data_IF_321684957794
#
_entry.id   IF_321684957794
#
_cell.length_a   1.000
_cell.length_b   1.000
_cell.length_c   1.000
_cell.angle_alpha   90.00
_cell.angle_beta   90.00
_cell.angle_gamma   90.00
#
_symmetry.space_group_name_H-M   'P 1'
#
loop_
_entity.id
_entity.type
_entity.pdbx_description
1 polymer ?
#
# COMPACT_ATOMS: atom_id res chain seq x y z
N UNK A 1 -0.90 3.89 -6.68
CA UNK A 1 -1.16 3.53 -5.37
C UNK A 1 -0.89 1.71 -5.01
N UNK A 2 -0.93 1.28 -4.06
CA UNK A 2 -0.75 0.00 -3.72
C UNK A 2 -1.32 0.12 -2.00
N UNK A 3 -1.59 -0.72 -1.44
CA UNK A 3 -2.74 -0.81 -0.28
C UNK A 3 -2.70 -2.20 0.52
N UNK A 4 -1.97 -2.48 2.12
CA UNK A 4 -2.49 -3.38 2.43
C UNK A 4 -3.19 -3.38 3.92
N UNK A 5 -4.16 -4.19 4.54
CA UNK A 5 -4.75 -4.50 5.35
C UNK A 5 -3.77 -5.41 6.27
N UNK A 6 -3.49 -5.22 7.31
CA UNK A 6 -3.11 -6.13 7.90
C UNK A 6 -2.47 -5.90 9.80
N UNK A 7 -3.16 -6.88 10.79
CA UNK A 7 -3.26 -7.04 12.27
C UNK A 7 -3.55 -5.39 12.37
N UNK A 8 -4.80 -5.05 11.96
CA UNK A 8 -5.42 -3.55 12.80
C UNK A 8 -5.09 -2.32 11.98
N UNK A 9 -3.90 -2.25 10.79
CA UNK A 9 -3.23 -1.32 10.21
C UNK A 9 -3.67 -1.06 9.26
N UNK A 10 -3.71 0.33 8.22
CA UNK A 10 -3.83 0.62 6.83
C UNK A 10 -2.95 0.99 6.10
N UNK A 11 -2.02 0.54 5.56
CA UNK A 11 -0.72 1.42 4.60
C UNK A 11 -1.13 1.27 3.44
N UNK A 12 -0.87 2.08 2.89
CA UNK A 12 -0.92 2.43 1.13
C UNK A 12 0.33 3.16 0.79
N UNK A 13 1.33 2.77 -0.11
CA UNK A 13 2.06 3.42 -0.95
C UNK A 13 1.81 4.39 -1.90
N UNK A 14 2.62 5.32 -2.13
CA UNK A 14 1.98 6.16 -3.60
C UNK A 14 3.04 5.92 -4.53
N UNK A 15 3.04 5.34 -5.32
CA UNK A 15 4.38 5.06 -6.24
C UNK A 15 4.62 6.01 -7.36
N UNK A 16 5.66 5.92 -7.46
CA UNK A 16 5.82 7.25 -8.81
C UNK A 16 5.02 7.56 -9.68
N UNK A 17 5.27 8.75 -10.12
CA UNK A 17 4.16 8.74 -11.27
C UNK A 17 4.42 10.33 -11.57
N UNK A 18 2.87 10.87 -12.34
CA UNK A 18 2.78 11.98 -12.27
C UNK A 18 2.51 13.01 -11.48
N UNK A 19 2.09 12.63 -10.68
CA UNK A 19 1.71 13.62 -9.38
C UNK A 19 3.05 13.41 -8.39
N UNK A 20 2.67 12.00 -7.68
CA UNK A 20 3.91 11.28 -6.69
C UNK A 20 5.35 11.05 -7.33
N UNK A 21 5.99 11.54 -6.18
CA UNK A 21 7.47 11.16 -6.51
C UNK A 21 7.69 9.70 -5.94
N UNK A 22 6.80 9.32 -5.18
CA UNK A 22 6.99 7.69 -4.61
C UNK A 22 7.24 7.29 -3.12
N UNK A 23 8.10 8.56 -2.49
CA UNK A 23 8.40 8.69 -1.05
C UNK A 23 6.50 8.89 -0.48
N UNK A 24 5.81 9.27 -0.46
CA UNK A 24 4.66 9.71 0.19
C UNK A 24 3.53 8.05 0.28
N UNK A 25 2.91 8.28 0.90
CA UNK A 25 1.82 7.45 1.25
C UNK A 25 0.90 7.97 2.98
N UNK A 26 0.07 6.62 3.08
CA UNK A 26 -1.11 6.57 4.12
C UNK A 26 -0.61 5.49 5.26
N UNK A 27 -0.42 6.05 6.43
CA UNK A 27 -0.72 5.29 7.60
C UNK A 27 -1.73 5.51 8.73
N UNK A 28 -2.82 4.29 8.83
CA UNK A 28 -3.77 4.59 9.85
C UNK A 28 -3.59 3.24 11.00
N UNK A 29 -3.72 3.49 12.00
CA UNK A 29 -4.13 2.59 13.34
C UNK A 29 -6.21 2.14 12.98
N UNK A 30 -6.10 1.45 12.77
CA UNK A 30 -7.40 1.18 12.60
C UNK A 30 -8.28 0.70 14.46
N UNK A 31 -7.03 0.38 15.10
CA UNK A 31 -7.75 0.48 16.34
C UNK A 31 -8.16 2.29 17.45
N UNK A 32 -6.92 3.00 17.05
CA UNK A 32 -7.43 3.91 17.89
C UNK A 32 -7.64 5.20 16.36
N UNK A 33 -8.15 4.90 15.11
CA UNK A 33 -8.21 5.85 14.57
C UNK A 33 -9.16 5.11 13.29
N UNK A 34 -10.37 4.38 13.35
CA UNK A 34 -11.51 3.51 12.70
C UNK A 34 -11.76 4.48 11.45
N UNK A 35 -11.52 5.78 11.55
CA UNK A 35 -11.76 6.79 10.40
C UNK A 35 -10.70 7.07 9.55
N UNK A 36 -9.71 6.97 9.81
CA UNK A 36 -8.33 7.04 9.21
C UNK A 36 -8.41 8.67 9.08
N UNK A 37 -8.23 9.39 9.87
CA UNK A 37 -8.16 10.69 10.49
C UNK A 37 -7.06 11.18 9.73
N UNK A 38 -6.14 10.42 11.12
CA UNK A 38 -4.66 11.15 11.06
C UNK A 38 -3.59 9.92 10.41
N UNK A 39 -3.48 10.45 9.52
CA UNK A 39 -2.27 10.03 8.67
C UNK A 39 -0.96 9.99 9.24
N UNK A 40 -0.66 8.79 9.79
CA UNK A 40 1.13 8.39 10.36
C UNK A 40 2.12 8.04 9.90
N UNK A 41 2.15 8.51 8.28
CA UNK A 41 3.23 8.21 7.29
C UNK A 41 4.37 8.64 8.08
N UNK A 42 4.60 9.91 7.90
CA UNK A 42 5.60 10.70 8.20
C UNK A 42 6.01 10.06 10.27
N UNK A 43 5.42 9.78 10.49
CA UNK A 43 5.64 9.60 12.43
C UNK A 43 6.93 8.90 12.35
N UNK A 44 7.78 9.02 13.36
CA UNK A 44 8.98 8.35 13.39
C UNK A 44 8.57 7.01 14.04
N UNK A 45 7.62 7.39 15.17
CA UNK A 45 7.47 5.95 16.23
C UNK A 45 6.44 5.17 15.16
N UNK A 46 6.40 5.55 14.05
CA UNK A 46 6.06 4.10 13.10
C UNK A 46 6.94 3.66 12.03
N UNK A 47 7.85 4.60 12.41
CA UNK A 47 8.43 4.30 10.79
C UNK A 47 9.17 2.43 10.81
N UNK A 48 9.27 1.59 11.88
CA UNK A 48 9.81 0.32 11.65
C UNK A 48 8.48 -0.55 11.19
N UNK A 49 7.68 0.31 11.78
CA UNK A 49 5.93 -1.04 11.51
C UNK A 49 5.81 -0.39 10.25
N UNK A 50 6.07 0.92 9.36
CA UNK A 50 5.27 1.15 7.87
C UNK A 50 6.47 0.54 7.16
N UNK A 51 7.84 0.12 7.47
CA UNK A 51 8.77 -0.93 6.46
C UNK A 51 8.39 -2.12 6.37
N UNK A 52 8.03 -2.37 7.73
CA UNK A 52 7.81 -3.84 7.92
C UNK A 52 6.18 -4.32 7.04
N UNK A 53 5.52 -3.51 6.92
CA UNK A 53 4.12 -3.38 6.21
C UNK A 53 4.28 -3.32 4.79
N UNK A 54 5.46 -2.61 4.49
CA UNK A 54 5.85 -2.46 2.71
C UNK A 54 6.07 -3.62 2.63
N UNK A 55 7.29 -4.40 3.09
CA UNK A 55 8.09 -5.36 2.51
C UNK A 55 6.61 -6.53 2.68
N UNK A 56 5.83 -6.41 3.69
CA UNK A 56 4.59 -7.84 3.11
C UNK A 56 3.46 -6.87 2.05
N UNK A 57 3.46 -5.38 1.78
CA UNK A 57 2.81 -5.03 0.50
C UNK A 57 3.19 -5.52 -0.92
N UNK A 58 4.81 -5.50 -1.07
CA UNK A 58 5.20 -5.89 -2.16
C UNK A 58 5.30 -7.33 -1.76
N UNK A 59 6.14 -8.50 -0.76
CA UNK A 59 6.00 -9.80 -1.14
C UNK A 59 4.93 -10.34 -1.16
N UNK A 60 3.12 -9.83 -0.80
CA UNK A 60 2.12 -10.74 -1.10
C UNK A 60 1.65 -10.20 -2.63
N UNK A 61 2.26 -9.89 -3.23
CA UNK A 61 1.42 -9.92 -4.75
C UNK A 61 1.47 -11.08 -5.33
N UNK A 62 0.34 -10.87 -6.52
CA UNK A 62 0.78 -12.10 -6.83
C UNK A 62 1.95 -12.58 -8.47
N UNK A 63 2.71 -13.29 -8.04
CA UNK A 63 3.40 -13.60 -9.04
C UNK A 63 3.05 -13.53 -10.39
N UNK A 64 3.27 -12.39 -11.36
CA UNK A 64 3.46 -12.14 -12.64
C UNK A 64 3.16 -13.17 -13.70
N UNK A 65 2.05 -13.85 -14.13
CA UNK A 65 2.01 -15.17 -14.73
C UNK A 65 2.56 -14.73 -16.41
N UNK A 66 3.53 -15.56 -17.07
CA UNK A 66 3.58 -15.58 -18.34
C UNK A 66 3.12 -16.67 -19.24
N UNK A 67 2.71 -16.81 -20.56
CA UNK A 67 2.12 -15.66 -21.17
C UNK A 67 0.90 -15.07 -20.94
N UNK A 68 1.25 -13.40 -21.48
CA UNK A 68 -0.14 -13.51 -20.61
C UNK A 68 -1.26 -13.55 -21.63
N UNK A 69 -2.14 -13.62 -20.72
CA UNK A 69 -3.73 -14.15 -21.34
C UNK A 69 -4.09 -13.52 -22.70
N UNK A 70 -4.32 -14.22 -23.70
CA UNK A 70 -5.34 -13.19 -25.30
C UNK A 70 -6.21 -12.43 -24.58
N UNK A 71 -6.24 -11.05 -25.11
CA UNK A 71 -7.42 -10.35 -25.00
C UNK A 71 -8.64 -10.47 -25.48
N UNK A 72 -9.41 -10.73 -25.98
CA UNK A 72 -10.72 -10.60 -26.63
C UNK A 72 -11.71 -10.06 -26.10
N UNK A 73 -11.71 -9.30 -27.54
CA UNK A 73 -13.03 -7.93 -27.29
C UNK A 73 -14.23 -8.39 -27.67
N UNK A 74 -15.03 -7.59 -27.00
CA UNK A 74 -16.59 -8.38 -27.06
C UNK A 74 -16.81 -8.18 -28.54
N UNK A 75 -17.74 -8.70 -29.28
CA UNK A 75 -18.14 -8.36 -30.49
C UNK A 75 -19.79 -8.23 -30.97
#
# INVERSE_FOLDING_TARGET
VRTITRDGWVCTAYLPGYTHDGTEGELYSLADDPLQQTNRWDDPACAALRSDLLDDLWASQPAQQLPLRRIEAPV
#
